data_IF_905076220558
#
_entry.id   IF_905076220558
#
_cell.length_a   1.000
_cell.length_b   1.000
_cell.length_c   1.000
_cell.angle_alpha   90.00
_cell.angle_beta   90.00
_cell.angle_gamma   90.00
#
_symmetry.space_group_name_H-M   'P 1'
#
loop_
_entity.id
_entity.type
_entity.pdbx_description
1 polymer ?
#
# COMPACT_ATOMS: atom_id res chain seq x y z
N UNK A 1 -7.98 0.61 -17.62
CA UNK A 1 -6.68 0.33 -16.91
C UNK A 1 -5.57 1.06 -17.69
N UNK A 2 -5.49 2.53 -16.80
CA UNK A 2 -4.35 3.27 -17.20
C UNK A 2 -3.20 3.13 -16.81
N UNK A 3 -1.83 2.24 -16.42
CA UNK A 3 -0.91 1.94 -16.35
C UNK A 3 0.27 3.12 -16.79
N UNK A 4 0.21 4.13 -15.34
CA UNK A 4 1.03 5.39 -16.32
C UNK A 4 2.62 5.10 -16.35
N UNK A 5 3.35 5.94 -17.86
CA UNK A 5 4.38 5.30 -17.73
C UNK A 5 5.30 6.38 -17.32
N UNK A 6 6.41 5.68 -16.38
CA UNK A 6 7.42 6.63 -15.80
C UNK A 6 7.40 6.36 -14.24
N UNK A 7 8.06 5.44 -13.88
CA UNK A 7 8.25 5.49 -12.52
C UNK A 7 7.10 5.01 -11.27
N UNK A 8 6.90 4.06 -10.85
CA UNK A 8 5.99 3.41 -9.70
C UNK A 8 5.83 4.73 -8.83
N UNK A 9 4.84 5.56 -8.54
CA UNK A 9 4.87 6.42 -7.34
C UNK A 9 4.71 5.77 -6.00
N UNK A 10 5.99 6.38 -5.32
CA UNK A 10 6.19 5.98 -3.88
C UNK A 10 4.76 6.38 -2.91
N UNK A 11 3.91 5.57 -2.86
CA UNK A 11 2.70 5.41 -1.32
C UNK A 11 3.96 5.32 0.05
N UNK A 12 2.85 6.56 1.02
CA UNK A 12 3.05 5.92 2.47
C UNK A 12 2.15 4.95 2.98
N UNK A 13 2.44 3.49 3.39
CA UNK A 13 1.31 2.51 3.67
C UNK A 13 1.26 2.83 5.31
N UNK A 14 0.48 3.34 6.06
CA UNK A 14 0.60 3.66 7.45
C UNK A 14 -0.75 2.24 8.42
N UNK A 15 -0.01 1.17 9.04
CA UNK A 15 -0.92 0.56 9.94
C UNK A 15 -0.71 0.71 10.77
N UNK A 16 -2.02 1.12 11.37
CA UNK A 16 -1.60 1.14 13.03
C UNK A 16 0.02 2.42 13.36
N UNK A 17 0.58 2.12 13.87
CA UNK A 17 1.58 2.81 14.18
C UNK A 17 3.02 2.63 13.37
N UNK A 18 2.61 1.68 12.47
CA UNK A 18 4.19 1.25 11.79
C UNK A 18 3.89 2.10 10.51
N UNK A 19 4.73 2.08 9.51
CA UNK A 19 4.92 3.17 8.38
C UNK A 19 6.14 2.48 7.37
N UNK A 20 5.98 2.60 5.93
CA UNK A 20 6.38 1.82 5.02
C UNK A 20 6.08 2.71 3.55
N UNK A 21 7.38 2.85 2.99
CA UNK A 21 7.31 3.51 1.61
C UNK A 21 6.99 2.08 0.77
N UNK A 22 5.86 2.09 -0.59
CA UNK A 22 5.29 1.46 -1.05
C UNK A 22 5.15 1.64 -2.22
N UNK A 23 5.40 0.73 -3.32
CA UNK A 23 4.66 0.69 -4.64
C UNK A 23 3.45 0.15 -4.93
N UNK A 24 2.39 0.63 -5.56
CA UNK A 24 1.26 0.24 -5.89
C UNK A 24 1.21 -0.75 -7.12
N UNK A 25 0.85 -1.86 -7.11
CA UNK A 25 1.35 -2.81 -8.31
C UNK A 25 0.33 -2.96 -9.09
N UNK A 26 -1.11 -2.97 -8.23
CA UNK A 26 -2.29 -2.94 -8.83
C UNK A 26 -3.81 -2.30 -8.12
N UNK A 27 -4.11 -1.54 -8.46
CA UNK A 27 -5.77 -1.01 -8.09
C UNK A 27 -6.76 -1.57 -8.25
N UNK A 28 -6.94 -2.67 -7.14
CA UNK A 28 -8.50 -3.45 -7.41
C UNK A 28 -9.75 -2.74 -6.91
N UNK A 29 -9.79 -1.87 -6.66
CA UNK A 29 -10.82 -1.56 -5.71
C UNK A 29 -12.06 -1.04 -6.84
N UNK A 30 -13.10 -1.69 -6.24
CA UNK A 30 -14.51 -2.18 -6.74
C UNK A 30 -15.52 -0.97 -5.18
N UNK A 31 -17.03 -0.57 -6.36
CA UNK A 31 -17.33 -0.29 -5.64
C UNK A 31 -18.01 -0.16 -3.79
N UNK A 32 -17.44 0.46 -2.74
CA UNK A 32 -17.61 0.15 -1.77
C UNK A 32 -16.77 -0.78 -0.74
N UNK A 33 -15.41 -1.36 -1.67
CA UNK A 33 -14.32 -1.52 -1.06
C UNK A 33 -12.54 -0.75 -1.45
N UNK A 34 -11.95 -0.91 -0.48
CA UNK A 34 -10.59 -0.02 -1.36
C UNK A 34 -9.87 -1.22 -1.11
N UNK A 35 -9.10 -2.06 -2.45
CA UNK A 35 -8.70 -2.99 -2.46
C UNK A 35 -7.47 -2.58 -3.41
N UNK A 36 -5.88 -2.91 -2.89
CA UNK A 36 -4.84 -2.41 -3.27
C UNK A 36 -3.91 -3.57 -3.21
N UNK A 37 -2.80 -4.00 -4.49
CA UNK A 37 -1.80 -4.82 -4.22
C UNK A 37 -0.24 -3.82 -3.94
N UNK A 38 0.42 -4.05 -3.17
CA UNK A 38 1.53 -3.29 -3.10
C UNK A 38 2.42 -4.26 -2.97
N UNK A 39 3.74 -3.50 -3.12
CA UNK A 39 5.08 -3.59 -2.64
C UNK A 39 5.93 -3.02 -1.81
N UNK A 40 6.37 -3.14 -0.47
CA UNK A 40 7.28 -2.48 -0.04
C UNK A 40 8.77 -2.38 -0.62
N UNK A 41 9.06 -1.01 -0.28
CA UNK A 41 10.10 -0.12 -0.78
C UNK A 41 11.20 -0.16 0.43
N UNK A 42 10.33 0.55 1.75
CA UNK A 42 11.19 0.69 2.34
C UNK A 42 10.46 0.49 4.09
N UNK A 43 11.11 0.24 5.35
CA UNK A 43 10.98 0.56 6.31
C UNK A 43 10.93 1.84 6.90
N UNK A 44 10.14 2.38 6.91
CA UNK A 44 10.37 3.51 7.70
C UNK A 44 10.41 3.57 9.32
N UNK A 45 9.07 2.70 9.98
CA UNK A 45 8.69 2.80 11.42
C UNK A 45 8.18 1.09 11.35
N UNK A 46 9.36 0.30 11.71
CA UNK A 46 8.37 -1.23 12.03
C UNK A 46 7.82 -1.42 12.82
N UNK A 47 6.90 -2.00 13.01
CA UNK A 47 5.78 -2.59 14.05
C UNK A 47 5.26 -3.40 13.65
N UNK A 48 5.33 -4.06 12.62
CA UNK A 48 4.70 -5.45 11.97
C UNK A 48 6.00 -6.04 11.27
N UNK A 49 5.87 -7.57 10.90
CA UNK A 49 6.79 -8.32 10.13
C UNK A 49 7.16 -7.95 8.90
N UNK A 50 6.58 -6.86 8.06
CA UNK A 50 6.89 -6.45 6.47
C UNK A 50 8.28 -6.62 6.26
N UNK A 51 8.72 -7.13 5.43
CA UNK A 51 10.19 -6.75 4.73
C UNK A 51 10.31 -5.85 3.97
N UNK A 52 11.15 -5.50 2.97
CA UNK A 52 11.60 -4.69 1.98
C UNK A 52 11.88 -5.91 0.98
N UNK A 53 10.64 -5.68 -0.19
CA UNK A 53 10.33 -6.60 -0.92
C UNK A 53 8.74 -7.37 -1.31
N UNK A 54 8.38 -7.33 0.26
CA UNK A 54 6.85 -7.76 0.41
C UNK A 54 5.80 -7.41 -0.44
N UNK A 55 5.43 -8.24 -1.58
CA UNK A 55 4.06 -8.25 -2.01
C UNK A 55 2.66 -8.61 -1.02
N UNK A 56 1.81 -7.33 -0.40
CA UNK A 56 0.46 -7.91 0.30
C UNK A 56 -0.31 -7.07 -0.79
N UNK A 57 -1.30 -8.10 -0.62
CA UNK A 57 -2.90 -7.92 -0.79
C UNK A 57 -3.52 -6.75 0.20
N UNK A 58 -3.83 -5.48 0.30
CA UNK A 58 -4.71 -4.90 0.93
C UNK A 58 -6.21 -4.79 0.86
N UNK A 59 -7.04 -5.44 1.41
CA UNK A 59 -8.05 -5.08 1.52
C UNK A 59 -9.01 -4.36 2.71
N UNK A 60 -9.78 -3.77 2.39
CA UNK A 60 -10.48 -2.49 3.09
C UNK A 60 -12.09 -3.30 3.04
N UNK A 61 -12.91 -3.45 4.05
CA UNK A 61 -13.95 -3.55 4.11
C UNK A 61 -15.15 -2.87 4.81
N UNK A 62 -14.21 -2.08 5.70
CA UNK A 62 -15.02 -1.44 6.68
C UNK A 62 -13.46 -0.67 7.44
N UNK A 63 -14.08 0.12 8.98
CA UNK A 63 -13.19 1.60 9.08
C UNK A 63 -12.05 0.82 8.46
N UNK A 64 -11.05 1.77 8.67
CA UNK A 64 -9.60 1.46 8.04
C UNK A 64 -8.64 1.36 8.95
N UNK A 65 -8.33 0.06 8.84
CA UNK A 65 -7.57 -0.59 9.77
C UNK A 65 -5.51 -0.61 8.68
N UNK A 66 -5.99 0.29 7.83
CA UNK A 66 -4.63 0.79 7.00
C UNK A 66 -5.13 2.09 6.28
N UNK A 67 -3.76 3.03 5.94
CA UNK A 67 -4.20 3.98 5.16
C UNK A 67 -3.12 4.06 4.48
N UNK A 68 -3.04 4.33 2.88
CA UNK A 68 -2.65 4.82 1.83
C UNK A 68 -2.14 6.36 1.72
N UNK A 69 -1.04 7.05 1.45
CA UNK A 69 -0.94 8.08 0.93
C UNK A 69 0.38 8.62 -0.05
N UNK A 70 -0.35 8.94 -1.09
CA UNK A 70 1.13 9.53 -2.17
C UNK A 70 1.51 10.53 -1.58
N UNK A 71 3.11 10.62 -1.80
CA UNK A 71 3.69 11.49 -1.23
C UNK A 71 4.46 12.07 -2.49
#
# INVERSE_FOLDING_TARGET
>A
MKQLPGQPATYRLFMGSACFGVHVLEDTRQEGDESYRIRVTEIIRPDSELTVGNEIDLTQTSEPSWRLRLE
#
